data_IF_471270403385
#
_entry.id   IF_471270403385
#
_cell.length_a   1.000
_cell.length_b   1.000
_cell.length_c   1.000
_cell.angle_alpha   90.00
_cell.angle_beta   90.00
_cell.angle_gamma   90.00
#
_symmetry.space_group_name_H-M   'P 1'
#
loop_
_entity.id
_entity.type
_entity.pdbx_description
1 polymer ?
#
# COMPACT_ATOMS: atom_id res chain seq x y z
N UNK A 1 22.14 -2.49 -22.80
CA UNK A 1 22.29 -2.36 -21.59
C UNK A 1 21.23 -3.52 -20.96
N UNK A 2 21.41 -3.98 -19.87
CA UNK A 2 20.51 -4.69 -19.58
C UNK A 2 19.92 -3.89 -18.06
N UNK A 3 18.50 -4.15 -18.51
CA UNK A 3 17.46 -3.49 -17.59
C UNK A 3 17.50 -4.07 -16.38
N UNK A 4 18.19 -3.40 -15.49
CA UNK A 4 18.48 -3.87 -13.92
C UNK A 4 17.34 -3.66 -12.64
N UNK A 5 16.64 -2.69 -12.96
CA UNK A 5 15.72 -2.79 -11.98
C UNK A 5 14.15 -2.43 -12.55
N UNK A 6 13.24 -3.35 -12.24
CA UNK A 6 11.74 -2.51 -12.94
C UNK A 6 10.97 -2.19 -11.49
N UNK A 7 11.39 -0.84 -12.01
CA UNK A 7 9.53 -0.38 -11.21
C UNK A 7 7.80 -0.50 -10.93
N UNK A 8 7.41 -0.96 -9.94
CA UNK A 8 6.50 -1.48 -10.03
C UNK A 8 5.03 -0.72 -9.63
N UNK A 9 4.04 0.18 -10.35
CA UNK A 9 3.18 1.44 -10.15
C UNK A 9 1.76 0.95 -10.55
N UNK A 10 1.02 0.27 -9.71
CA UNK A 10 -0.58 0.03 -9.92
C UNK A 10 -1.39 1.46 -9.79
N UNK A 11 -2.08 2.05 -10.85
CA UNK A 11 -2.72 3.23 -10.57
C UNK A 11 -4.35 2.78 -10.63
N UNK A 12 -4.89 3.65 -10.17
CA UNK A 12 -6.83 4.33 -10.75
C UNK A 12 -7.26 5.08 -10.00
N UNK A 13 -7.65 5.59 -11.26
CA UNK A 13 -8.38 7.11 -10.66
C UNK A 13 -7.24 8.24 -10.13
N UNK A 14 -5.98 7.86 -9.82
CA UNK A 14 -5.30 8.97 -9.39
C UNK A 14 -4.63 10.28 -10.41
N UNK A 15 -4.81 10.85 -11.40
CA UNK A 15 -4.33 11.11 -12.17
C UNK A 15 -3.19 12.46 -11.52
N UNK A 16 -3.61 13.04 -11.13
CA UNK A 16 -2.74 14.12 -10.40
C UNK A 16 -1.99 14.25 -9.83
N UNK A 17 -1.76 13.20 -8.56
CA UNK A 17 -0.94 13.03 -7.94
C UNK A 17 0.21 11.74 -8.97
N UNK A 18 -0.26 10.52 -9.63
CA UNK A 18 0.19 9.58 -10.46
C UNK A 18 1.39 10.52 -11.10
N UNK A 19 0.77 11.88 -11.39
CA UNK A 19 1.71 12.59 -12.28
C UNK A 19 3.66 13.25 -11.92
N UNK A 20 2.82 13.38 -10.37
CA UNK A 20 4.34 13.92 -9.49
C UNK A 20 4.71 13.07 -9.40
N UNK A 21 4.48 11.20 -8.94
CA UNK A 21 5.21 9.79 -8.52
C UNK A 21 6.02 9.98 -10.09
N UNK A 22 5.52 10.35 -11.36
CA UNK A 22 6.52 9.53 -12.74
C UNK A 22 7.15 10.14 -12.62
N UNK A 23 6.69 11.82 -12.58
CA UNK A 23 8.07 12.78 -12.82
C UNK A 23 9.11 12.53 -11.78
N UNK A 24 8.91 11.85 -10.25
CA UNK A 24 10.08 11.67 -9.49
C UNK A 24 10.99 10.57 -9.92
N UNK A 25 9.90 9.50 -10.15
CA UNK A 25 10.32 8.05 -10.76
C UNK A 25 11.53 8.49 -12.23
N UNK A 26 10.82 9.36 -12.84
CA UNK A 26 11.64 9.74 -14.19
C UNK A 26 13.18 10.27 -13.59
N UNK A 27 13.19 11.34 -12.68
CA UNK A 27 14.23 11.64 -11.96
C UNK A 27 15.36 10.67 -10.95
N UNK A 28 15.27 9.79 -11.25
CA UNK A 28 16.21 8.99 -10.24
C UNK A 28 17.21 9.33 -10.97
N UNK A 29 18.74 9.07 -9.64
CA UNK A 29 20.14 9.04 -10.27
C UNK A 29 20.65 8.04 -10.56
N UNK A 30 19.67 6.21 -10.79
CA UNK A 30 20.01 5.74 -11.53
C UNK A 30 20.22 5.91 -12.90
N UNK A 31 21.15 5.47 -13.63
CA UNK A 31 21.42 5.62 -14.98
C UNK A 31 19.71 5.08 -15.73
N UNK A 32 19.88 6.08 -16.63
CA UNK A 32 18.21 5.99 -16.73
C UNK A 32 17.83 4.63 -18.16
N UNK A 33 19.00 3.94 -18.39
CA UNK A 33 18.99 2.77 -19.26
C UNK A 33 18.97 1.44 -18.82
N UNK A 34 19.01 1.94 -16.69
CA UNK A 34 19.36 0.37 -15.92
C UNK A 34 17.96 0.59 -15.42
N UNK A 35 16.57 1.25 -15.47
CA UNK A 35 15.51 0.90 -15.05
C UNK A 35 14.55 1.33 -15.96
N UNK A 36 13.52 0.55 -15.76
CA UNK A 36 12.08 0.67 -16.35
C UNK A 36 11.11 1.11 -15.13
N UNK A 37 9.92 2.02 -15.82
CA UNK A 37 8.74 1.74 -14.70
C UNK A 37 7.60 1.39 -15.47
N UNK A 38 6.96 -0.02 -14.73
CA UNK A 38 5.62 -0.33 -15.58
C UNK A 38 4.56 -0.20 -14.44
N UNK A 39 3.72 0.95 -15.24
CA UNK A 39 2.56 1.17 -14.54
C UNK A 39 1.47 0.10 -15.57
N UNK A 40 0.34 -0.15 -14.22
CA UNK A 40 -0.85 -1.34 -14.80
C UNK A 40 -1.93 -0.12 -14.71
N UNK A 41 -2.65 0.54 -15.18
CA UNK A 41 -4.10 1.40 -15.12
C UNK A 41 -4.84 0.15 -14.75
N UNK A 42 -5.70 -0.05 -13.41
CA UNK A 42 -7.03 -1.01 -13.51
C UNK A 42 -7.87 -0.49 -13.47
N UNK A 43 -8.14 0.14 -14.94
CA UNK A 43 -9.60 0.49 -14.93
C UNK A 43 -10.08 1.92 -15.00
N UNK A 44 -9.23 3.06 -14.94
CA UNK A 44 -9.26 4.40 -14.56
C UNK A 44 -10.21 4.91 -15.50
N UNK A 45 -10.86 5.84 -15.40
CA UNK A 45 -11.92 6.40 -15.83
C UNK A 45 -12.11 7.90 -16.26
N UNK A 46 -10.90 8.55 -15.34
CA UNK A 46 -10.49 9.88 -15.24
C UNK A 46 -9.47 9.99 -16.28
N UNK A 47 -8.61 11.58 -15.91
CA UNK A 47 -7.42 11.78 -16.87
C UNK A 47 -6.11 10.74 -16.78
N UNK A 48 -6.41 9.38 -15.66
CA UNK A 48 -5.28 8.77 -15.89
C UNK A 48 -4.41 8.60 -16.98
N UNK A 49 -5.23 8.09 -17.87
CA UNK A 49 -4.50 7.34 -19.54
C UNK A 49 -3.69 8.44 -20.11
N UNK A 50 -4.22 10.14 -19.86
CA UNK A 50 -3.71 11.19 -20.52
C UNK A 50 -2.39 11.47 -19.89
N UNK A 51 -2.47 11.21 -18.66
CA UNK A 51 -0.94 11.59 -17.56
C UNK A 51 0.11 10.40 -17.81
N UNK A 52 -0.71 9.12 -18.50
CA UNK A 52 0.41 7.86 -18.58
C UNK A 52 1.00 8.34 -20.15
N UNK A 53 0.46 8.75 -21.32
CA UNK A 53 0.75 9.25 -22.59
C UNK A 53 1.93 10.41 -22.60
N UNK A 54 1.39 11.38 -21.90
CA UNK A 54 2.43 12.16 -21.23
C UNK A 54 3.71 12.23 -20.69
N UNK A 55 3.41 11.38 -19.51
CA UNK A 55 4.82 10.81 -18.90
C UNK A 55 5.57 10.16 -19.91
N UNK A 56 4.66 9.12 -20.45
CA UNK A 56 5.89 8.03 -21.60
C UNK A 56 6.79 8.70 -22.52
N UNK A 57 6.01 9.86 -23.01
CA UNK A 57 6.85 10.66 -23.98
C UNK A 57 7.77 11.65 -23.36
N UNK A 58 7.52 12.42 -22.02
CA UNK A 58 8.21 13.16 -21.50
C UNK A 58 9.67 12.51 -21.06
N UNK A 59 9.84 10.91 -20.00
CA UNK A 59 10.38 10.77 -18.94
C UNK A 59 11.74 10.43 -19.77
N UNK A 60 12.74 10.22 -19.62
CA UNK A 60 14.16 9.80 -19.57
C UNK A 60 15.05 8.12 -19.57
N UNK A 61 13.87 7.63 -18.58
CA UNK A 61 13.78 6.28 -18.36
C UNK A 61 12.64 5.31 -19.38
N UNK A 62 12.78 4.41 -19.38
CA UNK A 62 11.24 3.77 -20.19
C UNK A 62 10.56 3.33 -19.09
N UNK A 63 9.18 3.89 -19.17
CA UNK A 63 7.97 4.16 -19.00
C UNK A 63 6.95 3.08 -20.01
N UNK A 64 6.63 1.70 -19.55
CA UNK A 64 6.20 0.40 -20.12
C UNK A 64 4.31 1.35 -19.13
N UNK A 65 3.57 1.18 -20.39
CA UNK A 65 2.06 1.18 -19.11
C UNK A 65 1.03 0.05 -19.76
N UNK A 66 0.29 -0.55 -18.70
CA UNK A 66 -0.31 -1.83 -19.89
C UNK A 66 -1.58 -1.00 -19.05
N UNK A 67 -3.21 -1.12 -19.83
CA UNK A 67 -4.48 -0.89 -19.10
C UNK A 67 -5.12 -2.33 -19.38
N UNK A 68 -5.77 -2.66 -17.80
CA UNK A 68 -6.67 -3.69 -17.53
C UNK A 68 -8.10 -3.09 -17.92
N UNK A 69 -9.07 -4.12 -18.74
CA UNK A 69 -10.17 -3.64 -19.44
C UNK A 69 -11.29 -3.12 -18.39
N UNK A 70 -11.22 -3.51 -16.98
CA UNK A 70 -12.03 -3.43 -16.51
C UNK A 70 -10.94 -3.63 -14.58
N UNK A 71 -11.43 -3.07 -13.73
CA UNK A 71 -11.21 -3.09 -12.42
C UNK A 71 -10.98 -4.77 -12.00
N UNK A 72 -9.44 -4.89 -12.08
CA UNK A 72 -9.26 -6.34 -11.61
C UNK A 72 -8.61 -6.34 -10.58
N UNK A 73 -8.42 -5.57 -9.79
CA UNK A 73 -7.33 -5.09 -8.47
C UNK A 73 -6.40 -5.29 -8.02
N UNK A 74 -5.78 -4.54 -7.28
CA UNK A 74 -4.33 -3.99 -7.59
C UNK A 74 -3.29 -5.43 -7.33
N UNK A 75 -3.86 -6.63 -6.30
CA UNK A 75 -2.95 -8.14 -6.42
C UNK A 75 -2.77 -7.98 -8.24
N UNK A 76 -3.95 -8.42 -9.07
CA UNK A 76 -3.77 -8.90 -10.56
C UNK A 76 -2.94 -7.34 -11.06
N UNK A 77 -2.97 -6.21 -10.75
CA UNK A 77 -2.73 -5.35 -11.60
C UNK A 77 -0.86 -5.32 -11.40
N UNK A 78 -0.11 -5.94 -10.14
CA UNK A 78 0.92 -6.19 -9.54
C UNK A 78 1.81 -7.48 -10.37
N UNK A 79 0.63 -8.47 -10.77
CA UNK A 79 1.24 -9.82 -11.15
C UNK A 79 1.09 -9.79 -12.61
N UNK A 80 0.80 -8.76 -13.07
CA UNK A 80 1.03 -7.90 -14.21
C UNK A 80 2.14 -7.51 -14.62
N UNK A 81 2.28 -6.68 -14.07
CA UNK A 81 3.64 -5.99 -13.64
C UNK A 81 4.84 -6.50 -13.49
N UNK A 82 4.76 -7.28 -12.66
CA UNK A 82 6.30 -8.78 -12.57
C UNK A 82 6.35 -9.55 -13.47
N UNK A 83 5.12 -9.95 -14.21
CA UNK A 83 5.25 -10.76 -15.15
C UNK A 83 5.82 -9.94 -16.42
N UNK A 84 5.60 -9.06 -16.33
CA UNK A 84 6.09 -7.80 -17.63
C UNK A 84 7.37 -7.33 -17.70
N UNK A 85 8.00 -7.10 -16.30
CA UNK A 85 9.12 -6.94 -15.55
C UNK A 85 10.30 -7.63 -16.30
N UNK A 86 11.43 -6.30 -16.90
CA UNK A 86 12.58 -6.94 -17.55
C UNK A 86 13.81 -6.86 -16.43
N UNK A 87 13.70 -6.15 -15.49
CA UNK A 87 14.55 -5.84 -14.22
C UNK A 87 14.75 -7.43 -13.96
N UNK A 88 15.70 -7.37 -13.01
CA UNK A 88 15.69 -8.30 -11.79
C UNK A 88 15.30 -8.29 -10.69
N UNK A 89 15.58 -6.64 -10.24
CA UNK A 89 15.04 -6.35 -9.18
C UNK A 89 13.77 -5.83 -9.24
N UNK A 90 12.50 -6.52 -8.51
CA UNK A 90 11.24 -5.33 -8.50
C UNK A 90 11.60 -4.82 -7.58
N UNK A 91 11.21 -3.23 -7.28
CA UNK A 91 10.88 -2.44 -6.59
C UNK A 91 9.29 -1.69 -6.60
N UNK A 92 8.92 -1.56 -5.61
CA UNK A 92 7.33 -1.60 -5.39
C UNK A 92 7.20 -0.20 -5.07
N UNK A 93 6.51 0.56 -5.67
CA UNK A 93 6.02 2.16 -5.49
C UNK A 93 4.83 2.01 -5.91
N UNK A 94 3.59 2.52 -5.14
CA UNK A 94 2.65 3.08 -5.33
C UNK A 94 2.28 4.73 -5.94
N UNK A 95 0.92 4.60 -6.77
CA UNK A 95 1.10 5.97 -7.63
C UNK A 95 1.05 7.10 -6.51
N UNK A 96 0.62 7.32 -5.69
CA UNK A 96 0.50 8.31 -4.66
C UNK A 96 2.07 8.41 -3.61
N UNK A 97 2.79 7.98 -4.00
CA UNK A 97 4.31 8.05 -3.36
C UNK A 97 5.26 8.91 -4.38
N UNK A 98 6.36 9.40 -3.78
CA UNK A 98 7.22 9.89 -4.34
C UNK A 98 8.90 9.85 -3.60
N UNK A 99 9.56 9.00 -4.90
CA UNK A 99 10.81 8.94 -4.91
C UNK A 99 11.63 9.90 -5.09
N UNK A 100 12.48 9.73 -3.78
CA UNK A 100 13.80 10.97 -3.64
C UNK A 100 14.46 10.61 -4.80
N UNK A 101 15.57 11.17 -5.88
CA UNK A 101 16.68 11.28 -6.53
C UNK A 101 17.30 9.73 -6.31
N UNK A 102 17.94 9.05 -5.17
CA UNK A 102 18.57 8.45 -4.88
C UNK A 102 18.00 7.07 -4.37
N UNK A 103 16.56 7.39 -4.67
CA UNK A 103 15.94 6.10 -3.80
C UNK A 103 16.16 4.57 -4.21
N UNK A 104 15.99 4.58 -5.69
CA UNK A 104 16.55 3.37 -6.60
C UNK A 104 17.71 3.20 -6.36
N UNK A 105 18.86 3.81 -6.38
CA UNK A 105 20.51 3.82 -6.03
C UNK A 105 20.21 3.00 -4.94
N UNK A 106 20.01 3.31 -3.50
CA UNK A 106 19.56 2.64 -2.23
C UNK A 106 18.73 1.30 -2.33
N UNK A 107 17.73 0.87 -2.96
CA UNK A 107 17.23 -0.43 -3.03
C UNK A 107 18.72 -1.12 -3.91
N UNK A 108 19.37 -0.70 -4.70
CA UNK A 108 19.74 -1.51 -6.12
C UNK A 108 21.08 -1.76 -4.41
N UNK A 109 21.93 -0.83 -4.25
CA UNK A 109 23.17 -0.95 -2.87
C UNK A 109 22.67 -2.23 -2.00
N UNK A 110 21.53 -1.99 -1.61
CA UNK A 110 20.50 -3.24 -0.19
C UNK A 110 21.28 -4.35 -1.27
N UNK A 111 21.25 -4.75 -2.18
CA UNK A 111 21.06 -6.02 -2.65
C UNK A 111 22.21 -6.11 -3.06
N UNK A 112 22.72 -5.35 -3.99
CA UNK A 112 24.38 -5.60 -3.95
C UNK A 112 25.61 -6.41 -2.66
N UNK A 113 25.06 -5.19 -1.39
CA UNK A 113 25.50 -6.07 -0.75
C UNK A 113 25.18 -7.26 0.40
N UNK A 114 23.97 -7.68 -0.03
CA UNK A 114 23.74 -8.94 0.27
C UNK A 114 23.91 -10.38 -0.72
N UNK A 115 24.54 -11.44 -0.02
CA UNK A 115 24.55 -12.32 -0.57
C UNK A 115 23.54 -13.27 -0.65
N UNK A 116 22.49 -13.17 0.57
CA UNK A 116 21.12 -13.66 1.01
C UNK A 116 19.92 -13.26 0.32
N UNK A 117 18.64 -13.76 -0.39
CA UNK A 117 17.50 -13.55 -0.55
C UNK A 117 17.17 -12.55 0.62
N UNK A 118 16.72 -11.36 0.20
CA UNK A 118 16.09 -10.40 0.94
C UNK A 118 14.99 -9.95 0.24
N UNK A 119 14.42 -8.87 1.35
CA UNK A 119 13.17 -8.11 0.82
C UNK A 119 14.54 -6.80 1.78
N UNK A 120 14.62 -5.89 0.85
CA UNK A 120 15.34 -4.31 0.98
C UNK A 120 13.51 -3.70 1.34
N UNK A 121 13.23 -3.03 2.77
CA UNK A 121 12.12 -1.76 3.11
C UNK A 121 13.29 -0.69 3.69
N UNK A 122 12.50 0.45 3.20
CA UNK A 122 12.85 1.91 4.00
C UNK A 122 11.50 2.21 4.39
N UNK A 123 11.71 3.74 5.03
CA UNK A 123 11.31 4.03 5.62
C UNK A 123 9.94 4.90 4.76
N UNK A 124 8.40 5.23 5.09
CA UNK A 124 7.89 5.50 4.53
C UNK A 124 6.86 6.88 4.99
N UNK A 125 7.51 7.97 4.46
CA UNK A 125 7.25 9.32 5.61
C UNK A 125 5.97 9.98 4.90
N UNK A 126 5.23 10.27 5.01
CA UNK A 126 4.23 11.17 5.35
C UNK A 126 4.32 12.26 5.01
N UNK A 127 3.60 12.82 3.42
CA UNK A 127 3.65 14.09 2.77
C UNK A 127 2.31 14.61 2.23
N UNK A 128 2.45 16.47 2.64
CA UNK A 128 1.15 17.08 2.20
C UNK A 128 1.15 17.92 0.97
N UNK A 129 2.39 17.82 0.71
CA UNK A 129 2.87 18.42 -0.59
C UNK A 129 3.32 17.72 -1.35
N UNK A 130 2.66 18.55 -3.12
CA UNK A 130 3.05 17.49 -4.57
C UNK A 130 4.45 18.94 -4.74
N UNK A 131 4.32 19.67 -4.43
CA UNK A 131 5.53 20.57 -5.19
C UNK A 131 6.63 20.37 -4.36
N UNK A 132 6.74 20.23 -2.85
CA UNK A 132 7.53 20.03 -2.13
C UNK A 132 7.81 18.86 -1.02
N UNK A 133 7.26 17.25 -1.39
CA UNK A 133 7.19 16.38 -0.67
C UNK A 133 8.47 15.85 -0.13
N UNK A 134 9.46 16.32 -0.16
CA UNK A 134 11.07 16.46 0.67
C UNK A 134 11.39 16.99 1.68
N UNK A 135 10.32 18.18 1.64
CA UNK A 135 10.75 18.81 2.89
C UNK A 135 9.98 18.36 3.93
N UNK A 136 8.99 17.08 4.24
CA UNK A 136 8.50 16.79 5.12
C UNK A 136 9.57 16.81 6.43
N UNK A 137 9.52 16.35 7.54
CA UNK A 137 10.15 16.01 8.74
C UNK A 137 10.40 14.19 8.56
N UNK A 138 11.58 14.09 8.59
CA UNK A 138 12.04 12.83 8.03
C UNK A 138 10.93 11.71 9.14
N UNK A 139 11.08 10.02 8.53
CA UNK A 139 10.54 9.36 9.17
C UNK A 139 11.31 9.45 10.34
N UNK A 140 10.10 9.05 11.68
CA UNK A 140 10.76 8.48 12.63
C UNK A 140 11.38 6.82 12.77
N UNK A 141 12.44 6.83 13.56
CA UNK A 141 13.27 6.11 13.54
C UNK A 141 12.94 4.19 13.27
N UNK A 142 11.57 4.26 13.71
CA UNK A 142 11.51 2.85 13.81
C UNK A 142 10.21 2.90 12.53
N UNK A 143 10.28 1.19 12.05
CA UNK A 143 9.36 0.97 11.48
C UNK A 143 8.64 -0.20 12.77
N UNK A 144 7.43 0.27 12.72
CA UNK A 144 6.62 -0.62 14.02
C UNK A 144 5.73 -1.21 12.77
N UNK A 145 5.58 -1.40 11.50
CA UNK A 145 4.96 -2.29 10.96
C UNK A 145 5.52 -3.58 11.17
N UNK A 146 4.67 -4.51 11.70
CA UNK A 146 4.53 -5.75 11.75
C UNK A 146 4.25 -7.11 10.36
N UNK A 147 4.07 -6.09 9.75
CA UNK A 147 4.43 -6.83 8.25
C UNK A 147 5.36 -7.30 8.01
N UNK A 148 5.46 -8.77 7.75
CA UNK A 148 6.70 -9.27 6.76
C UNK A 148 6.79 -8.75 5.49
N UNK A 149 6.37 -8.09 4.49
CA UNK A 149 6.18 -7.53 3.46
C UNK A 149 4.94 -6.35 3.10
N UNK A 150 5.31 -5.40 2.81
CA UNK A 150 4.91 -4.62 2.67
C UNK A 150 5.20 -3.73 0.89
N UNK A 151 3.98 -3.30 0.66
CA UNK A 151 4.33 -2.75 -0.67
C UNK A 151 4.39 -1.14 -1.32
N UNK A 152 4.42 -0.70 -0.15
CA UNK A 152 4.49 1.06 0.38
C UNK A 152 6.58 0.94 0.28
N UNK A 153 6.89 0.40 0.33
CA UNK A 153 8.43 0.27 -0.32
C UNK A 153 9.31 -0.70 -0.07
N UNK A 154 9.25 -1.55 -0.45
CA UNK A 154 9.67 -2.74 -0.48
C UNK A 154 10.42 -3.22 -2.28
N UNK A 155 11.54 -3.63 -2.07
CA UNK A 155 12.42 -4.25 -3.20
C UNK A 155 12.64 -5.48 -2.98
N UNK A 156 12.57 -6.38 -4.14
CA UNK A 156 12.92 -7.85 -4.16
C UNK A 156 13.39 -8.55 -5.68
N UNK A 157 14.14 -9.89 -5.29
CA UNK A 157 14.48 -9.99 -6.93
C UNK A 157 12.91 -10.94 -7.33
N UNK A 158 12.56 -10.12 -9.04
CA UNK A 158 11.97 -10.91 -9.52
C UNK A 158 11.55 -12.31 -9.59
N UNK A 159 12.98 -13.67 -9.27
CA UNK A 159 12.34 -14.62 -8.80
C UNK A 159 12.10 -15.21 -7.86
N UNK A 160 12.32 -14.79 -6.62
CA UNK A 160 11.46 -14.92 -5.39
C UNK A 160 9.89 -14.61 -5.63
N UNK A 161 9.66 -13.53 -5.93
CA UNK A 161 8.21 -13.22 -6.15
C UNK A 161 7.78 -14.82 -6.85
N UNK A 162 8.26 -15.00 -8.08
CA UNK A 162 7.83 -16.09 -9.26
C UNK A 162 7.61 -17.28 -8.31
N UNK A 163 9.15 -17.82 -7.14
CA UNK A 163 8.84 -18.65 -5.96
C UNK A 163 7.99 -18.60 -5.38
N UNK A 164 7.41 -17.62 -4.83
CA UNK A 164 6.34 -17.51 -3.87
C UNK A 164 5.19 -17.37 -4.37
N UNK A 165 4.73 -17.53 -5.95
CA UNK A 165 3.76 -17.77 -6.03
C UNK A 165 2.69 -16.33 -6.43
N UNK A 166 3.88 -15.42 -6.85
CA UNK A 166 3.22 -13.92 -6.77
C UNK A 166 1.99 -13.49 -6.16
N UNK A 167 1.05 -12.28 -6.23
CA UNK A 167 0.04 -12.08 -5.43
C UNK A 167 -1.15 -13.00 -5.20
N UNK A 168 -1.62 -12.93 -4.35
CA UNK A 168 -2.95 -14.02 -4.45
C UNK A 168 -4.26 -12.60 -4.67
N UNK A 169 -4.61 -13.55 -6.24
CA UNK A 169 -5.28 -12.44 -7.31
C UNK A 169 -6.34 -12.52 -6.34
N UNK A 170 -7.26 -13.46 -5.78
CA UNK A 170 -7.96 -13.76 -4.80
C UNK A 170 -8.70 -13.03 -3.62
N UNK A 171 -7.73 -12.05 -3.25
CA UNK A 171 -7.37 -10.73 -2.17
C UNK A 171 -8.28 -9.66 -3.02
N UNK A 172 -9.11 -9.86 -4.49
CA UNK A 172 -9.85 -8.51 -4.84
C UNK A 172 -10.86 -8.11 -4.01
N UNK A 173 -11.63 -6.61 -4.21
CA UNK A 173 -9.95 -5.88 -4.79
C UNK A 173 -8.99 -5.38 -4.49
N UNK A 174 -8.62 -5.64 -3.05
CA UNK A 174 -7.62 -4.81 -2.07
C UNK A 174 -7.85 -5.29 -0.34
N UNK A 175 -6.50 -5.49 0.13
CA UNK A 175 -6.47 -5.97 1.34
C UNK A 175 -5.37 -7.40 1.67
N UNK A 176 -4.89 -7.30 2.74
CA UNK A 176 -4.05 -8.78 2.69
C UNK A 176 -3.06 -8.97 1.96
N UNK A 177 -2.98 -8.96 0.44
CA UNK A 177 -2.12 -9.46 -0.64
C UNK A 177 -0.67 -9.02 0.15
N UNK A 178 -0.11 -7.93 0.35
CA UNK A 178 1.21 -7.90 1.04
C UNK A 178 1.28 -8.85 2.32
N UNK A 179 0.29 -9.26 3.19
CA UNK A 179 0.80 -9.80 4.38
C UNK A 179 0.94 -11.23 3.67
N UNK A 180 0.00 -11.77 3.15
CA UNK A 180 -0.06 -13.51 2.46
C UNK A 180 0.95 -13.85 1.56
N UNK A 181 1.72 -12.53 0.95
CA UNK A 181 2.64 -13.13 0.31
C UNK A 181 3.74 -12.64 1.49
N UNK A 182 3.87 -11.86 1.97
CA UNK A 182 4.92 -12.02 3.08
C UNK A 182 5.36 -13.23 3.92
N UNK A 183 4.08 -13.87 4.19
CA UNK A 183 3.97 -15.39 4.42
C UNK A 183 4.75 -16.30 4.18
N UNK A 184 4.56 -16.37 2.73
CA UNK A 184 4.84 -17.12 2.10
C UNK A 184 6.47 -16.62 1.58
N UNK A 185 6.66 -15.94 1.71
CA UNK A 185 7.82 -15.22 1.53
C UNK A 185 9.16 -15.56 2.82
N UNK A 186 8.54 -15.13 3.98
CA UNK A 186 9.12 -15.70 5.11
C UNK A 186 9.41 -17.18 5.34
N UNK A 187 8.13 -18.26 4.44
CA UNK A 187 8.28 -18.99 4.68
C UNK A 187 9.88 -19.69 3.84
N UNK A 188 10.30 -19.37 2.34
CA UNK A 188 10.74 -19.20 1.80
C UNK A 188 12.14 -19.03 2.39
N UNK A 189 12.63 -18.68 3.53
CA UNK A 189 13.48 -17.96 4.51
C UNK A 189 14.23 -16.88 3.88
N UNK A 190 13.48 -16.16 3.22
CA UNK A 190 13.76 -14.59 2.70
C UNK A 190 13.98 -13.85 3.65
N UNK A 191 14.96 -13.21 3.91
CA UNK A 191 15.34 -12.39 5.21
C UNK A 191 14.77 -10.26 5.03
N UNK A 192 14.73 -9.84 5.82
CA UNK A 192 14.38 -8.72 5.80
C UNK A 192 15.15 -8.00 5.77
N UNK A 193 15.83 -6.34 5.72
CA UNK A 193 17.02 -5.46 5.61
C UNK A 193 16.44 -4.28 5.35
N UNK A 194 16.70 -3.36 6.67
CA UNK A 194 15.51 -2.05 6.87
C UNK A 194 16.96 -1.13 6.48
N UNK A 195 16.43 0.00 5.22
CA UNK A 195 17.76 0.99 5.13
C UNK A 195 16.85 2.09 4.96
N UNK A 196 17.41 3.30 6.30
CA UNK A 196 16.80 4.23 6.22
C UNK A 196 16.99 5.31 5.03
N UNK A 197 18.35 5.22 4.17
CA UNK A 197 18.41 5.75 2.92
C UNK A 197 17.43 5.42 1.73
N UNK A 198 16.59 4.38 2.15
CA UNK A 198 15.49 4.09 1.22
C UNK A 198 14.23 4.60 1.63
N UNK A 199 14.44 6.02 1.89
CA UNK A 199 12.93 6.30 2.05
C UNK A 199 11.83 6.97 0.76
N UNK A 200 10.45 6.76 1.28
CA UNK A 200 9.80 7.02 -0.04
C UNK A 200 8.83 8.44 0.68
N UNK A 201 8.22 8.98 0.08
CA UNK A 201 7.42 10.01 0.77
C UNK A 201 5.79 9.51 0.01
N UNK A 202 4.76 9.39 0.87
CA UNK A 202 3.81 9.03 0.67
C UNK A 202 2.77 10.09 0.85
N UNK A 203 2.23 10.75 -0.24
CA UNK A 203 0.87 11.89 -0.44
C UNK A 203 0.09 11.40 0.11
N UNK A 204 -0.45 12.20 1.25
CA UNK A 204 -1.46 12.27 2.14
C UNK A 204 -2.19 13.42 2.23
N UNK A 205 -3.57 13.64 1.04
CA UNK A 205 -4.83 14.89 0.88
C UNK A 205 -4.91 15.23 2.53
N UNK A 206 -4.87 16.56 2.69
CA UNK A 206 -5.72 16.89 4.23
C UNK A 206 -6.97 16.41 4.44
N UNK A 207 -7.57 16.20 5.46
CA UNK A 207 -8.62 15.28 6.15
C UNK A 207 -9.55 16.67 5.86
N UNK A 208 -10.39 16.16 4.70
CA UNK A 208 -11.99 16.37 4.50
C UNK A 208 -13.35 15.48 4.48
N UNK A 209 -14.02 15.97 3.97
CA UNK A 209 -15.54 15.31 4.05
C UNK A 209 -15.23 13.96 2.89
N UNK A 210 -14.78 14.21 1.56
CA UNK A 210 -14.29 13.28 0.82
C UNK A 210 -13.41 12.53 0.84
N UNK A 211 -12.14 12.44 1.56
CA UNK A 211 -11.28 11.99 1.82
C UNK A 211 -11.82 11.16 2.67
N UNK A 212 -12.13 11.26 3.63
CA UNK A 212 -12.57 10.81 4.93
C UNK A 212 -13.88 9.53 4.18
N UNK A 213 -14.98 10.12 3.79
CA UNK A 213 -15.90 8.82 2.81
C UNK A 213 -15.01 8.04 2.00
N UNK A 214 -13.97 8.44 1.44
CA UNK A 214 -13.02 7.40 0.67
C UNK A 214 -12.21 6.32 1.60
N UNK A 215 -11.78 6.62 2.91
CA UNK A 215 -10.99 6.29 3.68
C UNK A 215 -12.15 5.10 4.24
N UNK A 216 -13.48 5.45 4.67
CA UNK A 216 -14.43 4.55 5.41
C UNK A 216 -14.99 3.01 4.07
N UNK A 217 -15.20 4.28 2.96
CA UNK A 217 -14.95 2.69 1.77
C UNK A 217 -13.91 1.65 1.40
N UNK A 218 -12.69 2.91 1.80
CA UNK A 218 -11.55 1.54 1.65
C UNK A 218 -11.64 0.47 2.85
N UNK A 219 -12.03 0.59 3.82
CA UNK A 219 -12.14 0.13 4.82
C UNK A 219 -13.42 -1.18 4.92
N UNK A 220 -14.45 -0.68 4.06
CA UNK A 220 -15.38 -1.65 3.82
C UNK A 220 -14.85 -2.60 2.51
N UNK A 221 -14.02 -2.31 1.88
CA UNK A 221 -13.32 -3.34 1.19
C UNK A 221 -12.68 -4.31 1.73
N UNK A 222 -11.68 -3.35 2.54
CA UNK A 222 -10.67 -4.11 2.87
C UNK A 222 -11.14 -5.40 4.07
N UNK A 223 -12.76 -5.21 4.72
CA UNK A 223 -13.41 -5.86 4.99
C UNK A 223 -13.50 -7.18 4.76
N UNK A 224 -14.13 -6.89 2.92
CA UNK A 224 -14.28 -8.10 2.62
C UNK A 224 -13.51 -9.21 1.92
N UNK A 225 -12.61 -8.94 2.26
CA UNK A 225 -11.45 -10.13 1.85
C UNK A 225 -10.57 -10.38 3.13
N UNK A 226 -10.98 -10.06 4.28
CA UNK A 226 -10.38 -10.11 5.66
C UNK A 226 -10.75 -12.17 6.08
N UNK A 227 -11.89 -12.48 5.69
CA UNK A 227 -12.33 -13.83 6.05
C UNK A 227 -11.58 -14.74 5.23
N UNK A 228 -11.53 -14.56 3.74
CA UNK A 228 -10.60 -15.51 3.23
C UNK A 228 -9.39 -15.08 3.22
N UNK A 229 -8.60 -14.07 4.06
CA UNK A 229 -7.17 -14.49 4.20
C UNK A 229 -7.10 -14.81 5.88
N UNK A 230 -7.97 -15.02 6.67
CA UNK A 230 -7.90 -15.51 7.92
C UNK A 230 -8.19 -16.98 7.78
N UNK A 231 -9.08 -17.40 7.28
CA UNK A 231 -8.85 -18.92 6.92
C UNK A 231 -7.94 -19.77 5.75
N UNK A 232 -7.12 -18.75 4.92
CA UNK A 232 -6.22 -19.11 4.50
C UNK A 232 -5.04 -19.28 5.54
N UNK A 233 -4.64 -17.98 6.53
CA UNK A 233 -4.02 -18.27 7.26
C UNK A 233 -4.60 -18.65 9.27
N UNK A 234 -5.19 -19.47 9.73
CA UNK A 234 -5.51 -18.98 11.08
C UNK A 234 -4.68 -18.86 12.03
N UNK A 235 -3.77 -18.23 12.03
CA UNK A 235 -2.97 -17.48 13.21
C UNK A 235 -3.32 -16.77 13.78
N UNK A 236 -2.66 -16.81 15.40
CA UNK A 236 -2.90 -15.79 15.78
C UNK A 236 -2.11 -14.26 15.47
N UNK A 237 -1.56 -14.43 14.75
CA UNK A 237 -0.59 -13.38 14.47
C UNK A 237 -1.61 -12.70 13.04
N UNK A 238 -2.33 -13.30 12.66
CA UNK A 238 -3.29 -12.80 11.16
C UNK A 238 -4.55 -12.31 12.23
N UNK A 239 -5.06 -12.87 13.77
CA UNK A 239 -5.95 -12.52 14.69
C UNK A 239 -5.51 -10.98 15.31
N UNK A 240 -4.51 -10.70 15.24
CA UNK A 240 -3.76 -9.33 15.43
C UNK A 240 -3.95 -8.36 14.22
N UNK A 241 -3.24 -8.93 13.09
CA UNK A 241 -3.26 -8.28 11.90
C UNK A 241 -4.39 -7.70 11.47
N UNK A 242 -5.66 -8.19 11.88
CA UNK A 242 -7.01 -8.27 11.84
C UNK A 242 -8.25 -7.22 12.85
N UNK A 243 -7.27 -7.24 13.66
CA UNK A 243 -7.87 -6.39 15.27
C UNK A 243 -8.82 -7.04 15.29
N UNK A 244 -8.70 -8.51 15.50
CA UNK A 244 -9.79 -9.34 16.02
C UNK A 244 -9.66 -9.73 17.56
N UNK A 245 -8.71 -9.38 18.12
CA UNK A 245 -8.83 -9.94 19.64
C UNK A 245 -10.19 -8.69 20.63
N UNK A 246 -10.25 -9.40 21.43
CA UNK A 246 -11.30 -8.58 22.57
C UNK A 246 -9.97 -7.38 23.18
N UNK A 247 -8.97 -7.45 23.04
CA UNK A 247 -7.89 -6.06 23.42
C UNK A 247 -8.28 -5.11 22.25
N UNK A 248 -8.64 -4.92 21.04
CA UNK A 248 -8.10 -4.28 19.91
C UNK A 248 -10.12 -3.90 20.18
N UNK A 249 -10.95 -4.33 20.17
CA UNK A 249 -12.07 -4.78 20.36
C UNK A 249 -12.47 -3.59 21.50
N UNK A 250 -11.91 -3.42 22.53
CA UNK A 250 -11.81 -2.72 23.89
C UNK A 250 -11.16 -1.45 23.54
N UNK A 251 -9.69 -1.61 23.10
CA UNK A 251 -9.11 -0.52 22.46
C UNK A 251 -10.08 1.28 21.49
N UNK A 252 -10.67 0.05 20.17
CA UNK A 252 -11.56 0.90 19.42
C UNK A 252 -12.60 1.49 20.65
N UNK A 253 -13.33 0.82 20.91
CA UNK A 253 -14.33 1.35 21.86
C UNK A 253 -13.90 2.29 22.73
N UNK A 254 -12.59 2.55 23.32
CA UNK A 254 -12.08 3.63 23.94
C UNK A 254 -11.50 4.73 22.57
N UNK A 255 -10.93 4.16 22.00
CA UNK A 255 -10.90 5.35 20.94
C UNK A 255 -12.33 5.73 20.41
N UNK A 256 -13.14 5.71 20.46
CA UNK A 256 -14.37 6.08 20.13
C UNK A 256 -14.92 7.06 21.20
N UNK A 257 -14.57 7.48 22.36
CA UNK A 257 -15.30 7.60 23.42
C UNK A 257 -16.57 6.80 23.92
N UNK A 258 -16.41 5.68 23.96
CA UNK A 258 -17.35 4.59 24.29
C UNK A 258 -18.59 4.51 23.25
N UNK A 259 -18.52 5.07 21.78
CA UNK A 259 -19.30 5.19 21.20
C UNK A 259 -20.05 6.69 20.48
N UNK A 260 -19.30 7.44 21.19
CA UNK A 260 -19.72 8.90 21.02
C UNK A 260 -19.21 9.51 19.98
N UNK A 261 -18.24 8.73 19.74
CA UNK A 261 -17.39 9.13 17.89
C UNK A 261 -18.06 8.30 16.89
N UNK A 262 -18.33 8.56 15.71
CA UNK A 262 -18.46 7.70 14.73
C UNK A 262 -18.76 8.08 13.80
N UNK A 263 -19.13 7.85 12.35
CA UNK A 263 -19.05 8.26 11.53
C UNK A 263 -19.20 10.01 11.02
N UNK A 264 -20.49 10.42 11.59
CA UNK A 264 -21.11 12.07 11.22
C UNK A 264 -20.44 12.93 12.38
N UNK A 265 -19.35 12.71 13.05
CA UNK A 265 -18.99 13.73 13.92
C UNK A 265 -17.52 13.48 14.02
N UNK A 266 -17.00 12.61 13.36
CA UNK A 266 -15.48 12.47 13.64
C UNK A 266 -14.47 13.44 12.97
N UNK A 267 -14.86 13.98 12.00
CA UNK A 267 -14.72 15.31 11.27
C UNK A 267 -14.45 16.52 11.97
N UNK A 268 -15.74 16.81 12.59
CA UNK A 268 -15.75 17.21 13.47
C UNK A 268 -15.05 17.82 15.01
N UNK A 269 -14.50 16.53 15.09
CA UNK A 269 -13.90 16.35 16.79
C UNK A 269 -12.56 16.00 16.63
N UNK A 270 -12.41 15.62 15.07
CA UNK A 270 -10.33 15.97 14.78
C UNK A 270 -10.15 17.47 14.58
N UNK A 271 -11.36 18.33 13.74
CA UNK A 271 -10.82 19.43 13.75
C UNK A 271 -11.21 20.32 15.18
N UNK A 272 -11.65 20.06 16.11
CA UNK A 272 -11.74 20.56 16.96
C UNK A 272 -10.42 20.28 17.89
N UNK A 273 -10.04 19.08 17.57
CA UNK A 273 -8.81 18.39 18.47
C UNK A 273 -7.60 19.16 17.81
N UNK A 274 -7.49 19.46 16.56
CA UNK A 274 -6.54 20.11 16.12
C UNK A 274 -6.04 21.51 16.34
N UNK A 275 -7.50 22.72 16.30
CA UNK A 275 -8.21 24.07 17.35
C UNK A 275 -7.25 23.87 18.78
N UNK A 276 -7.25 22.61 19.55
CA UNK A 276 -6.82 22.75 20.54
C UNK A 276 -5.41 21.91 20.43
N UNK A 277 -4.77 22.21 19.45
CA UNK A 277 -3.11 22.07 19.37
C UNK A 277 -2.81 20.61 19.69
N UNK A 278 -3.67 19.79 19.69
CA UNK A 278 -3.86 17.99 19.64
C UNK A 278 -4.05 17.03 18.45
N UNK A 279 -3.66 17.53 17.40
CA UNK A 279 -3.97 17.04 16.33
C UNK A 279 -3.98 15.03 16.45
N UNK A 280 -3.16 14.46 17.35
CA UNK A 280 -2.35 13.15 17.76
C UNK A 280 -3.91 12.61 18.23
N UNK A 281 -4.79 13.32 18.77
CA UNK A 281 -5.89 13.16 19.64
C UNK A 281 -7.09 12.77 18.24
N UNK A 282 -6.98 13.65 17.47
CA UNK A 282 -7.94 13.75 16.09
C UNK A 282 -7.75 12.62 15.41
N UNK A 283 -6.44 11.92 15.22
CA UNK A 283 -5.93 10.78 14.19
C UNK A 283 -7.01 9.85 14.85
N UNK A 284 -6.00 9.40 16.23
CA UNK A 284 -6.80 8.79 17.00
C UNK A 284 -8.32 8.47 16.83
N UNK A 285 -9.25 9.11 17.19
CA UNK A 285 -10.43 9.54 16.96
C UNK A 285 -10.82 8.80 15.47
N UNK A 286 -10.24 9.29 14.80
CA UNK A 286 -10.58 8.97 13.22
C UNK A 286 -10.20 7.67 12.81
N UNK A 287 -9.29 7.15 13.71
CA UNK A 287 -8.63 5.89 13.47
C UNK A 287 -9.20 4.79 14.38
N UNK A 288 -10.31 5.03 14.97
CA UNK A 288 -11.01 4.48 16.26
C UNK A 288 -12.76 4.40 14.87
N UNK A 289 -13.22 5.43 14.38
CA UNK A 289 -14.10 5.29 13.44
C UNK A 289 -13.79 4.52 12.07
N UNK A 290 -12.41 4.22 11.51
CA UNK A 290 -12.42 3.39 10.58
C UNK A 290 -12.49 1.97 10.94
N UNK A 291 -11.37 1.85 12.15
CA UNK A 291 -11.12 0.28 12.33
C UNK A 291 -12.68 0.11 12.34
N UNK A 292 -14.02 0.53 13.49
CA UNK A 292 -15.00 0.11 13.20
C UNK A 292 -15.72 0.02 12.10
N UNK A 293 -15.68 0.57 11.03
CA UNK A 293 -16.06 0.27 9.92
C UNK A 293 -15.70 -0.83 9.04
N UNK A 294 -14.21 -1.31 9.69
CA UNK A 294 -13.71 -2.67 9.23
C UNK A 294 -14.15 -3.65 9.46
N UNK A 295 -14.38 -3.67 11.28
CA UNK A 295 -14.59 -4.47 11.94
C UNK A 295 -16.43 -4.95 11.91
N UNK A 296 -17.08 -4.12 11.80
CA UNK A 296 -18.69 -4.14 11.33
C UNK A 296 -18.96 -5.07 9.83
N UNK A 297 -17.76 -4.47 8.65
CA UNK A 297 -17.70 -5.34 7.46
C UNK A 297 -17.95 -6.78 7.75
N UNK A 298 -16.86 -6.87 8.65
CA UNK A 298 -16.00 -8.74 9.23
C UNK A 298 -17.16 -9.37 9.65
N UNK A 299 -17.78 -8.23 10.20
CA UNK A 299 -18.94 -8.98 11.25
C UNK A 299 -20.39 -9.63 10.58
N UNK A 300 -20.80 -8.83 10.12
CA UNK A 300 -21.51 -8.48 8.35
C UNK A 300 -21.65 -9.90 7.79
N UNK A 301 -20.40 -10.26 7.26
CA UNK A 301 -20.05 -11.44 6.36
C UNK A 301 -20.13 -12.73 7.37
N UNK A 302 -19.23 -12.37 8.19
CA UNK A 302 -19.98 -13.89 9.40
C UNK A 302 -21.38 -14.59 9.34
N UNK A 303 -21.95 -13.16 10.28
CA UNK A 303 -23.19 -13.46 10.11
C UNK A 303 -23.98 -14.12 8.81
N UNK A 304 -24.22 -13.77 7.52
CA UNK A 304 -24.34 -14.03 6.31
C UNK A 304 -23.95 -15.53 6.50
N UNK A 305 -22.64 -15.54 6.38
CA UNK A 305 -21.90 -16.98 5.89
C UNK A 305 -22.53 -18.22 7.11
N UNK A 306 -22.91 -18.08 8.18
CA UNK A 306 -23.13 -18.60 9.68
C UNK A 306 -25.36 -18.97 8.80
N UNK A 307 -25.71 -17.97 8.30
CA UNK A 307 -27.00 -18.46 7.94
C UNK A 307 -26.99 -19.04 6.52
N UNK A 308 -25.92 -18.80 5.53
CA UNK A 308 -26.23 -19.83 4.43
C UNK A 308 -26.13 -21.44 4.83
N UNK A 309 -24.85 -21.49 6.03
CA UNK A 309 -24.67 -22.75 6.40
C UNK A 309 -25.87 -23.37 7.12
N UNK A 310 -26.67 -22.74 8.07
CA UNK A 310 -27.83 -23.31 8.58
C UNK A 310 -29.12 -23.62 7.35
N UNK A 311 -29.21 -22.76 5.85
CA UNK A 311 -30.16 -22.89 5.15
C UNK A 311 -29.78 -24.34 4.55
N UNK A 312 -28.48 -24.89 4.40
CA UNK A 312 -28.19 -25.99 3.59
C UNK A 312 -27.97 -27.17 4.51
N UNK A 313 -28.63 -27.16 5.38
CA UNK A 313 -29.28 -28.25 6.59
C UNK A 313 -30.58 -28.58 6.46
#
# INVERSE_FOLDING_TARGET
MTIEVTVVTPTRNRAAVLAECLRALAAQSLAPEAYEVIVVDDGSTDETPAVLDAATRAARCEIRTFRQPARAGIPAARNLAIREARGELIVFVDSDELAPPHFLTAHVDCHRRSRADIICRGPVVTTRSLERPFESPGAGVMDLSISYFDTDNASLRRSLLLRAGLFDESLHPFGWEGLDLGFRLRALGVRRIYRRDAAIYHFRPPLSPETFSAMLAKEEERAKTAPRFYEKHPTFEVTLALSLTPFHRWLNLVQRGFGLIHAGNALAWAERAERWGAPGIGRLLVAGVLNERFLAGVRGLRDHGNQRRRLDV
#
